data_IF_863936636065
#
_entry.id   IF_863936636065
#
_cell.length_a   1.000
_cell.length_b   1.000
_cell.length_c   1.000
_cell.angle_alpha   90.00
_cell.angle_beta   90.00
_cell.angle_gamma   90.00
#
_symmetry.space_group_name_H-M   'P 1'
#
loop_
_entity.id
_entity.type
_entity.pdbx_description
1 polymer ?
#
# COMPACT_ATOMS: atom_id res chain seq x y z
N UNK A 1 -24.84 45.52 -7.90
CA UNK A 1 -25.61 44.49 -8.71
C UNK A 1 -24.29 44.28 -9.13
N UNK A 2 -23.89 43.16 -8.80
CA UNK A 2 -23.25 42.05 -9.60
C UNK A 2 -23.72 41.25 -10.72
N UNK A 3 -23.32 41.43 -12.11
CA UNK A 3 -23.93 41.12 -13.66
C UNK A 3 -24.49 39.80 -13.52
N UNK A 4 -24.95 39.02 -14.40
CA UNK A 4 -25.62 37.46 -13.66
C UNK A 4 -24.44 36.89 -14.34
N UNK A 5 -23.63 37.54 -15.60
CA UNK A 5 -22.16 36.86 -15.80
C UNK A 5 -21.46 36.56 -14.83
N UNK A 6 -20.93 37.55 -14.06
CA UNK A 6 -20.16 37.55 -13.06
C UNK A 6 -20.51 36.32 -11.89
N UNK A 7 -22.09 36.59 -11.37
CA UNK A 7 -22.36 35.57 -10.55
C UNK A 7 -22.28 33.98 -10.97
N UNK A 8 -22.77 33.91 -12.42
CA UNK A 8 -22.22 32.37 -12.94
C UNK A 8 -21.06 32.22 -13.25
N UNK A 9 -20.04 33.16 -13.20
CA UNK A 9 -18.53 32.90 -13.13
C UNK A 9 -18.27 32.12 -11.70
N UNK A 10 -18.69 32.85 -10.69
CA UNK A 10 -18.09 32.84 -9.10
C UNK A 10 -18.66 31.06 -8.49
N UNK A 11 -19.86 30.79 -8.98
CA UNK A 11 -20.42 29.83 -8.99
C UNK A 11 -19.99 28.07 -9.82
N UNK A 12 -19.54 28.68 -10.54
CA UNK A 12 -18.03 28.09 -11.36
C UNK A 12 -17.15 27.54 -11.02
N UNK A 13 -16.69 28.52 -10.52
CA UNK A 13 -15.76 28.49 -9.52
C UNK A 13 -15.71 27.86 -7.80
N UNK A 14 -16.90 28.16 -7.26
CA UNK A 14 -17.13 27.72 -6.26
C UNK A 14 -17.54 26.16 -6.31
N UNK A 15 -18.37 25.75 -7.50
CA UNK A 15 -18.56 23.86 -8.02
C UNK A 15 -17.42 23.43 -8.22
N UNK A 16 -16.18 24.13 -8.26
CA UNK A 16 -14.96 23.37 -8.70
C UNK A 16 -14.00 23.29 -7.45
N UNK A 17 -14.35 24.13 -6.55
CA UNK A 17 -13.50 23.91 -5.16
C UNK A 17 -14.38 23.29 -3.99
N UNK A 18 -15.99 23.56 -4.38
CA UNK A 18 -16.87 22.21 -3.54
C UNK A 18 -16.23 20.91 -3.84
N UNK A 19 -16.05 20.25 -5.69
CA UNK A 19 -15.89 18.89 -5.93
C UNK A 19 -14.14 18.84 -5.35
N UNK A 20 -13.69 19.73 -5.32
CA UNK A 20 -12.49 19.54 -4.60
C UNK A 20 -12.59 18.85 -3.25
N UNK A 21 -12.66 19.91 -2.59
CA UNK A 21 -13.29 19.44 -1.47
C UNK A 21 -13.80 18.14 -0.66
N UNK A 22 -14.65 17.72 -1.68
CA UNK A 22 -15.62 16.36 -1.58
C UNK A 22 -14.40 15.43 -1.78
N UNK A 23 -13.83 15.44 -2.92
CA UNK A 23 -12.85 14.41 -3.07
C UNK A 23 -11.39 14.59 -2.39
N UNK A 24 -11.00 15.48 -1.33
CA UNK A 24 -10.63 15.45 -0.20
C UNK A 24 -10.85 14.79 0.99
N UNK A 25 -12.25 15.10 1.32
CA UNK A 25 -12.48 14.00 2.13
C UNK A 25 -12.76 13.01 2.11
N UNK A 26 -13.12 12.52 1.11
CA UNK A 26 -13.05 11.01 0.15
C UNK A 26 -12.39 10.46 0.28
N UNK A 27 -10.91 10.83 0.16
CA UNK A 27 -9.60 10.24 0.56
C UNK A 27 -9.45 10.10 2.15
N UNK A 28 -9.57 11.37 2.23
CA UNK A 28 -9.39 10.85 3.64
C UNK A 28 -10.35 9.78 5.03
N UNK A 29 -11.47 9.72 4.05
CA UNK A 29 -12.40 8.75 4.78
C UNK A 29 -11.53 7.21 3.87
N UNK A 30 -11.43 6.88 2.94
CA UNK A 30 -11.24 5.81 2.41
C UNK A 30 -9.60 5.14 3.46
N UNK A 31 -8.33 6.45 3.32
CA UNK A 31 -7.39 6.30 4.31
C UNK A 31 -8.19 5.76 5.88
N UNK A 32 -8.94 6.52 6.20
CA UNK A 32 -9.04 6.23 7.59
C UNK A 32 -9.96 4.59 7.80
N UNK A 33 -10.45 4.21 6.38
CA UNK A 33 -11.51 3.18 6.55
C UNK A 33 -10.27 1.96 5.84
N UNK A 34 -9.22 2.19 5.60
CA UNK A 34 -8.25 1.14 5.14
C UNK A 34 -7.17 1.07 6.01
N UNK A 35 -7.36 2.73 7.40
CA UNK A 35 -5.86 2.05 8.85
C UNK A 35 -6.93 0.98 9.33
N UNK A 36 -8.00 0.90 9.72
CA UNK A 36 -9.08 0.39 10.71
C UNK A 36 -9.27 -1.37 10.47
N UNK A 37 -9.15 -1.25 8.78
CA UNK A 37 -9.09 -2.61 8.29
C UNK A 37 -7.82 -3.35 8.33
N UNK A 38 -7.20 -2.59 8.14
CA UNK A 38 -5.28 -2.73 8.31
C UNK A 38 -4.82 -3.83 9.57
N UNK A 39 -5.35 -2.63 10.25
CA UNK A 39 -5.28 -2.58 11.50
C UNK A 39 -5.85 -3.68 12.94
N UNK A 40 -7.10 -3.96 12.15
CA UNK A 40 -8.29 -4.99 12.48
C UNK A 40 -7.11 -6.37 11.93
N UNK A 41 -7.26 -6.73 10.52
CA UNK A 41 -6.37 -7.60 10.19
C UNK A 41 -4.89 -7.86 10.78
N UNK A 42 -4.41 -6.95 11.53
CA UNK A 42 -3.27 -6.98 11.77
C UNK A 42 -3.46 -7.53 12.95
N UNK A 43 -3.97 -7.36 13.56
CA UNK A 43 -4.72 -7.73 15.53
C UNK A 43 -5.02 -8.83 15.46
N UNK A 44 -5.43 -9.60 14.33
CA UNK A 44 -5.82 -11.01 14.47
C UNK A 44 -4.62 -11.57 13.80
N UNK A 45 -3.58 -11.46 12.98
CA UNK A 45 -2.90 -12.13 12.56
C UNK A 45 -1.55 -12.08 13.67
N UNK A 46 -1.62 -10.68 14.84
CA UNK A 46 -0.79 -10.78 16.29
C UNK A 46 -1.22 -11.44 16.93
N UNK A 47 -2.35 -11.59 17.11
CA UNK A 47 -3.52 -13.07 17.88
C UNK A 47 -3.09 -14.23 17.70
N UNK A 48 -3.31 -14.74 16.52
CA UNK A 48 -2.94 -16.23 15.88
C UNK A 48 -1.76 -16.35 16.02
N UNK A 49 -0.74 -15.35 16.04
CA UNK A 49 0.95 -15.73 15.67
C UNK A 49 1.35 -15.80 17.32
N UNK A 50 0.82 -15.19 18.01
CA UNK A 50 1.00 -15.23 19.67
C UNK A 50 0.63 -16.27 20.57
N UNK A 51 -0.79 -17.37 19.72
CA UNK A 51 -1.44 -17.98 20.03
C UNK A 51 -0.24 -19.20 19.40
N UNK A 52 -0.05 -19.77 18.51
CA UNK A 52 1.16 -20.39 17.29
C UNK A 52 2.70 -20.29 18.99
N UNK A 53 2.84 -19.45 19.20
CA UNK A 53 4.17 -18.86 19.79
C UNK A 53 4.02 -19.41 21.03
N UNK A 54 2.71 -19.51 21.59
CA UNK A 54 2.43 -19.99 23.11
C UNK A 54 2.71 -21.67 22.76
N UNK A 55 2.39 -21.97 22.26
CA UNK A 55 1.72 -23.54 21.72
C UNK A 55 3.07 -23.88 21.70
N UNK A 56 4.29 -23.73 20.65
CA UNK A 56 5.31 -23.84 20.52
C UNK A 56 6.49 -23.63 21.85
N UNK A 57 5.82 -22.77 22.78
CA UNK A 57 6.60 -22.61 24.24
C UNK A 57 6.14 -23.59 24.59
N UNK A 58 5.27 -24.01 24.87
CA UNK A 58 4.31 -25.39 25.84
C UNK A 58 5.74 -26.37 24.98
N UNK A 59 5.60 -26.78 23.84
CA UNK A 59 6.25 -27.74 23.75
C UNK A 59 7.70 -27.76 23.76
N UNK A 60 8.46 -26.47 23.63
CA UNK A 60 9.52 -26.69 23.93
C UNK A 60 10.04 -26.90 25.51
N UNK A 61 8.87 -26.64 26.55
CA UNK A 61 9.08 -25.97 28.05
C UNK A 61 8.85 -28.38 27.91
N UNK A 62 8.06 -28.40 27.30
CA UNK A 62 7.04 -30.14 28.01
C UNK A 62 8.81 -31.33 27.45
N UNK A 63 9.50 -31.11 26.42
CA UNK A 63 10.76 -31.53 25.31
C UNK A 63 11.43 -31.00 26.79
N UNK A 64 12.13 -29.89 27.31
CA UNK A 64 12.92 -29.83 27.78
C UNK A 64 12.93 -30.27 29.20
N UNK A 65 11.60 -30.40 29.84
CA UNK A 65 11.82 -30.72 31.45
C UNK A 65 12.16 -32.84 30.87
N UNK A 66 11.20 -32.95 29.32
CA UNK A 66 11.76 -34.52 29.58
C UNK A 66 12.96 -34.91 29.66
N UNK A 67 13.55 -33.23 28.39
CA UNK A 67 15.44 -33.94 28.56
C UNK A 67 16.25 -33.65 29.27
N UNK A 68 15.67 -32.77 30.68
CA UNK A 68 16.04 -33.18 31.96
C UNK A 68 15.84 -33.92 32.82
N UNK A 69 15.06 -34.60 33.06
CA UNK A 69 14.98 -35.70 33.79
C UNK A 69 15.55 -37.18 33.19
N UNK A 70 15.89 -37.07 31.67
CA UNK A 70 16.71 -37.88 31.32
C UNK A 70 18.05 -37.64 31.74
N UNK A 71 18.45 -36.44 31.26
CA UNK A 71 19.80 -36.72 31.67
C UNK A 71 20.26 -36.94 33.55
N UNK A 72 19.27 -36.59 34.17
CA UNK A 72 19.77 -36.80 35.88
C UNK A 72 19.14 -38.19 35.77
N UNK A 73 18.47 -39.02 35.10
CA UNK A 73 18.34 -40.44 35.33
C UNK A 73 19.57 -41.07 34.90
N UNK A 74 20.05 -40.71 33.68
CA UNK A 74 21.58 -41.15 33.10
C UNK A 74 22.75 -40.77 34.30
N UNK A 75 22.90 -39.51 34.68
CA UNK A 75 23.98 -39.50 35.93
C UNK A 75 23.79 -40.23 37.21
N UNK A 76 22.04 -40.60 37.23
CA UNK A 76 22.14 -41.44 38.49
C UNK A 76 22.58 -42.85 37.96
N UNK A 77 22.66 -43.23 37.21
CA UNK A 77 22.54 -44.32 36.51
C UNK A 77 24.10 -45.01 36.42
N UNK A 78 24.96 -43.49 36.12
CA UNK A 78 26.08 -43.88 36.17
C UNK A 78 26.92 -43.93 37.55
N UNK A 79 26.12 -42.75 38.39
CA UNK A 79 26.82 -42.78 39.88
C UNK A 79 26.49 -43.86 40.59
N UNK A 80 25.38 -45.33 40.03
CA UNK A 80 25.11 -46.30 40.57
C UNK A 80 25.61 -47.57 40.36
N UNK A 81 26.55 -47.41 39.06
CA UNK A 81 27.85 -48.36 38.40
C UNK A 81 29.04 -47.79 38.92
N UNK A 82 29.31 -46.39 39.25
CA UNK A 82 30.48 -45.73 40.27
C UNK A 82 30.35 -46.57 41.45
N UNK A 83 29.06 -46.59 42.43
CA UNK A 83 29.39 -47.29 43.53
C UNK A 83 29.46 -48.56 43.36
N UNK A 84 28.70 -49.35 42.10
CA UNK A 84 29.00 -50.60 42.53
C UNK A 84 30.92 -51.50 41.36
N UNK A 85 31.18 -50.36 40.70
CA UNK A 85 32.60 -50.37 40.48
C UNK A 85 33.50 -50.49 42.09
N UNK A 86 33.48 -49.50 43.03
CA UNK A 86 34.25 -49.34 44.11
C UNK A 86 33.59 -50.88 44.86
N UNK A 87 32.28 -51.11 44.98
CA UNK A 87 32.59 -52.40 45.47
C UNK A 87 32.61 -53.62 44.86
N UNK A 88 33.03 -53.67 43.60
CA UNK A 88 33.86 -55.21 42.61
C UNK A 88 35.60 -54.35 43.22
N UNK A 89 35.96 -53.61 43.29
CA UNK A 89 37.59 -53.36 43.10
C UNK A 89 37.56 -53.95 44.84
N UNK A 90 37.23 -53.50 45.37
CA UNK A 90 37.37 -53.79 47.40
C UNK A 90 37.26 -55.17 46.84
N UNK A 91 35.97 -55.76 46.33
CA UNK A 91 35.87 -57.52 46.18
C UNK A 91 37.11 -58.41 45.31
N UNK A 92 37.79 -57.60 45.03
CA UNK A 92 38.99 -57.76 43.92
C UNK A 92 40.59 -58.00 44.97
N UNK A 93 40.46 -57.04 45.58
CA UNK A 93 41.27 -56.90 46.62
C UNK A 93 41.15 -57.89 47.80
N UNK A 94 39.89 -58.22 48.08
CA UNK A 94 39.85 -59.50 48.91
C UNK A 94 40.06 -61.01 48.50
N UNK A 95 39.41 -60.89 46.97
CA UNK A 95 39.89 -62.29 46.13
C UNK A 95 41.37 -62.61 45.85
N UNK A 96 42.19 -61.49 45.30
CA UNK A 96 43.91 -61.11 45.73
C UNK A 96 44.51 -62.00 46.99
N UNK A 97 44.13 -61.21 48.01
CA UNK A 97 44.48 -61.74 49.17
C UNK A 97 43.84 -63.17 49.40
N UNK A 98 42.86 -63.48 49.01
CA UNK A 98 41.99 -65.08 49.22
C UNK A 98 43.43 -66.21 48.30
N UNK A 99 43.40 -65.87 47.46
CA UNK A 99 44.20 -66.53 46.35
C UNK A 99 45.94 -66.45 46.32
N UNK A 100 46.49 -65.78 47.80
CA UNK A 100 47.71 -65.58 48.51
C UNK A 100 47.68 -66.82 49.23
N UNK A 101 46.52 -66.45 49.98
CA UNK A 101 46.49 -67.51 51.40
C UNK A 101 46.15 -68.36 50.78
N UNK A 102 45.69 -69.09 49.64
CA UNK A 102 45.02 -70.89 49.06
C UNK A 102 46.31 -71.61 49.39
N UNK A 103 46.37 -72.81 50.43
CA UNK A 103 47.36 -73.42 50.16
C UNK A 103 47.36 -74.91 49.28
N UNK A 104 46.18 -75.17 49.27
CA UNK A 104 46.04 -76.21 48.34
C UNK A 104 45.64 -75.76 46.66
N UNK A 105 46.02 -76.79 45.67
CA UNK A 105 45.54 -76.57 44.17
C UNK A 105 44.20 -75.96 43.69
N UNK A 106 43.38 -77.13 44.24
CA UNK A 106 42.12 -77.29 44.07
C UNK A 106 41.12 -75.44 44.82
N UNK A 107 42.12 -75.16 46.02
CA UNK A 107 41.71 -73.59 45.94
C UNK A 107 42.26 -72.50 45.64
N UNK A 108 43.46 -73.18 45.00
CA UNK A 108 43.62 -71.80 44.18
C UNK A 108 43.54 -71.53 42.70
N UNK A 109 42.57 -72.86 42.13
CA UNK A 109 42.36 -72.34 41.20
C UNK A 109 40.81 -71.71 41.20
N UNK A 110 39.97 -72.19 42.59
CA UNK A 110 38.57 -71.78 42.04
C UNK A 110 38.88 -69.85 42.80
N UNK A 111 39.83 -69.81 43.54
CA UNK A 111 40.22 -68.39 43.83
C UNK A 111 40.71 -67.55 42.76
N UNK A 112 41.38 -68.13 41.85
CA UNK A 112 41.63 -67.78 40.95
C UNK A 112 40.70 -67.29 39.50
N UNK A 113 39.37 -68.60 38.98
CA UNK A 113 38.62 -68.16 38.61
C UNK A 113 37.51 -67.23 39.18
N UNK A 114 37.48 -66.93 40.47
CA UNK A 114 36.44 -65.87 40.97
C UNK A 114 37.35 -64.46 40.66
N UNK A 115 38.24 -64.08 41.16
CA UNK A 115 39.08 -63.31 40.43
C UNK A 115 38.96 -62.30 39.68
N UNK A 116 39.26 -63.58 38.42
CA UNK A 116 39.23 -62.94 37.12
C UNK A 116 37.56 -62.72 36.48
N UNK A 117 37.15 -63.33 37.16
CA UNK A 117 34.92 -63.23 36.77
C UNK A 117 34.93 -61.57 37.81
N UNK A 118 35.68 -61.18 38.73
CA UNK A 118 35.60 -59.77 39.18
C UNK A 118 36.35 -58.76 38.33
N UNK A 119 37.44 -59.03 37.61
CA UNK A 119 37.82 -57.95 36.58
C UNK A 119 37.09 -57.81 35.72
N UNK A 120 36.91 -59.02 34.98
CA UNK A 120 35.45 -58.84 33.34
C UNK A 120 34.43 -58.07 34.31
N UNK A 121 33.71 -58.31 35.15
CA UNK A 121 32.81 -57.31 35.98
C UNK A 121 33.41 -55.94 36.20
N UNK A 122 34.20 -55.99 36.51
CA UNK A 122 35.08 -54.39 36.77
C UNK A 122 34.96 -53.91 35.68
N UNK A 123 35.59 -54.39 34.11
CA UNK A 123 35.49 -53.73 33.00
C UNK A 123 34.21 -53.54 32.38
N UNK A 124 33.50 -54.28 32.60
CA UNK A 124 31.98 -54.25 32.38
C UNK A 124 31.91 -52.56 32.99
N UNK A 125 31.64 -52.89 33.82
CA UNK A 125 30.84 -51.34 34.67
C UNK A 125 31.74 -50.53 34.76
N UNK A 126 33.11 -50.19 34.47
CA UNK A 126 33.79 -49.46 33.84
C UNK A 126 33.29 -48.43 32.37
N UNK A 127 32.93 -49.40 31.11
CA UNK A 127 32.80 -48.68 30.52
C UNK A 127 31.18 -48.22 30.21
N UNK A 128 30.02 -49.18 31.10
CA UNK A 128 28.47 -48.57 31.77
C UNK A 128 28.62 -47.41 32.02
N UNK A 129 29.57 -47.38 32.69
CA UNK A 129 29.79 -46.17 33.86
C UNK A 129 29.75 -44.74 32.80
N UNK A 130 31.21 -44.90 32.20
CA UNK A 130 31.70 -44.45 30.41
C UNK A 130 30.55 -43.74 29.59
N UNK A 131 30.06 -44.74 29.34
CA UNK A 131 28.94 -44.81 28.04
C UNK A 131 27.89 -43.57 28.49
N UNK A 132 27.33 -43.68 30.01
CA UNK A 132 26.64 -43.55 30.37
C UNK A 132 26.60 -42.00 30.73
N UNK A 133 27.70 -41.78 31.43
CA UNK A 133 28.15 -40.04 31.92
C UNK A 133 28.39 -39.21 30.23
N UNK A 134 28.61 -40.33 29.35
CA UNK A 134 29.39 -39.33 27.82
C UNK A 134 27.52 -39.09 27.41
N UNK A 135 26.84 -39.85 27.21
CA UNK A 135 25.50 -39.82 26.95
C UNK A 135 25.08 -38.50 27.85
N UNK A 136 24.90 -38.53 29.09
CA UNK A 136 24.18 -37.35 29.77
C UNK A 136 24.95 -35.96 29.27
N UNK A 137 26.23 -36.15 28.90
CA UNK A 137 27.15 -34.65 28.45
C UNK A 137 26.69 -34.43 27.13
N UNK A 138 26.46 -35.33 26.18
CA UNK A 138 25.35 -35.31 25.09
C UNK A 138 24.11 -34.36 25.28
N UNK A 139 23.23 -34.84 26.30
CA UNK A 139 22.71 -33.74 26.51
C UNK A 139 22.47 -32.74 26.93
N UNK A 140 23.75 -32.48 27.61
CA UNK A 140 23.90 -30.60 28.33
C UNK A 140 23.71 -29.73 27.09
N UNK A 141 24.06 -30.44 25.50
CA UNK A 141 24.34 -29.47 24.36
C UNK A 141 22.97 -29.23 23.85
N UNK A 142 22.28 -30.52 23.89
CA UNK A 142 20.93 -30.78 23.78
C UNK A 142 19.79 -29.12 24.83
N UNK A 143 19.40 -29.65 25.97
CA UNK A 143 19.82 -28.65 26.99
C UNK A 143 19.97 -26.88 26.58
N UNK A 144 20.69 -26.70 26.20
CA UNK A 144 21.24 -25.28 26.35
C UNK A 144 20.56 -24.85 24.63
N UNK A 145 20.26 -25.51 23.62
CA UNK A 145 19.29 -25.47 22.63
C UNK A 145 18.25 -25.20 22.74
N UNK A 146 17.87 -25.40 23.61
CA UNK A 146 16.37 -25.94 24.50
C UNK A 146 16.27 -24.11 25.17
N UNK A 147 17.09 -23.91 25.93
CA UNK A 147 17.10 -22.68 26.51
C UNK A 147 17.22 -21.32 25.25
N UNK A 148 17.82 -21.74 24.29
CA UNK A 148 18.03 -20.84 23.12
C UNK A 148 16.70 -20.92 22.70
N UNK A 149 15.90 -21.83 22.55
CA UNK A 149 14.69 -21.48 21.87
C UNK A 149 13.82 -20.96 22.50
N UNK A 150 13.56 -21.31 23.57
CA UNK A 150 12.78 -20.66 24.49
C UNK A 150 12.76 -19.48 25.10
N UNK A 151 14.06 -19.10 25.10
CA UNK A 151 14.29 -17.64 25.21
C UNK A 151 14.14 -16.63 23.89
N UNK A 152 14.20 -17.29 22.71
CA UNK A 152 13.44 -16.57 21.51
C UNK A 152 12.22 -16.32 21.20
N UNK A 153 11.46 -17.96 21.42
CA UNK A 153 10.10 -17.49 21.67
C UNK A 153 9.29 -16.74 22.72
N UNK A 154 10.16 -16.62 23.70
CA UNK A 154 9.46 -15.60 25.02
C UNK A 154 9.46 -14.42 24.20
N UNK A 155 11.04 -14.08 23.66
CA UNK A 155 11.05 -12.75 22.98
C UNK A 155 9.89 -12.46 21.66
N UNK A 156 9.38 -13.53 21.39
CA UNK A 156 8.64 -13.49 20.15
C UNK A 156 6.84 -13.13 20.83
N UNK A 157 6.98 -13.95 21.41
CA UNK A 157 5.99 -13.49 22.49
C UNK A 157 4.96 -11.80 23.24
N UNK A 158 6.84 -11.76 23.66
CA UNK A 158 6.75 -10.35 24.06
C UNK A 158 6.45 -9.13 23.24
N UNK A 159 7.25 -9.51 21.63
CA UNK A 159 6.72 -8.78 20.40
C UNK A 159 5.56 -8.23 20.05
N UNK A 160 5.25 -9.50 20.31
CA UNK A 160 3.37 -9.48 19.61
C UNK A 160 2.48 -8.97 20.53
N UNK A 161 3.03 -9.00 21.80
CA UNK A 161 2.48 -8.34 23.48
C UNK A 161 2.22 -7.24 23.03
N UNK A 162 3.57 -6.26 22.61
CA UNK A 162 3.81 -5.04 22.57
C UNK A 162 2.95 -3.97 21.53
N UNK A 163 2.81 -5.25 20.45
CA UNK A 163 2.07 -4.26 19.41
C UNK A 163 0.74 -4.67 19.59
N UNK A 164 0.03 -5.46 20.02
CA UNK A 164 -1.33 -5.59 20.56
C UNK A 164 -1.95 -4.18 20.75
N UNK A 165 -1.74 -3.76 22.08
CA UNK A 165 -2.34 -2.30 22.40
C UNK A 165 -2.02 -0.98 21.16
N UNK A 166 -1.12 -0.99 20.67
CA UNK A 166 -0.97 -0.11 19.23
C UNK A 166 -1.92 -0.08 18.25
N UNK A 167 -2.06 -1.41 18.04
CA UNK A 167 -3.08 -1.41 16.98
C UNK A 167 -4.46 -1.37 17.14
N UNK A 168 -4.87 -1.42 18.54
CA UNK A 168 -5.91 -1.66 19.14
C UNK A 168 -6.37 0.38 19.26
N UNK A 169 -5.15 0.91 19.62
CA UNK A 169 -5.61 2.18 19.98
C UNK A 169 -5.84 2.40 18.20
N UNK A 170 -5.21 2.10 17.09
CA UNK A 170 -5.34 2.79 16.24
C UNK A 170 -6.76 2.39 15.34
N UNK A 171 -7.31 1.20 15.53
CA UNK A 171 -8.83 0.57 15.12
C UNK A 171 -9.56 1.51 15.84
N UNK A 172 -9.04 1.98 17.12
CA UNK A 172 -10.54 2.73 18.05
C UNK A 172 -10.24 4.13 17.31
N UNK A 173 -9.13 4.83 16.95
CA UNK A 173 -9.16 6.12 16.44
C UNK A 173 -9.58 6.27 15.19
N UNK A 174 -9.10 5.33 14.41
CA UNK A 174 -9.58 5.44 12.64
C UNK A 174 -11.29 4.72 12.26
N UNK A 175 -12.19 4.31 13.60
CA UNK A 175 -13.10 4.19 14.00
C UNK A 175 -14.01 5.70 13.97
N UNK A 176 -13.58 6.16 15.13
CA UNK A 176 -13.84 8.04 15.21
C UNK A 176 -13.83 8.50 14.26
N UNK A 177 -12.35 8.69 13.23
CA UNK A 177 -12.29 9.50 12.28
C UNK A 177 -13.06 9.32 11.22
N UNK A 178 -13.30 7.73 10.65
CA UNK A 178 -13.90 7.33 9.63
C UNK A 178 -15.34 7.83 9.62
N UNK A 179 -16.46 7.84 11.32
CA UNK A 179 -17.64 8.45 11.28
C UNK A 179 -17.39 9.92 11.00
N UNK A 180 -16.63 10.69 11.43
CA UNK A 180 -16.49 12.13 11.60
C UNK A 180 -16.18 12.81 10.39
N UNK A 181 -15.53 11.30 9.39
CA UNK A 181 -15.08 11.83 7.89
C UNK A 181 -16.13 11.66 7.35
N UNK A 182 -16.74 10.64 7.30
CA UNK A 182 -18.41 10.34 6.87
C UNK A 182 -19.25 11.16 6.69
N UNK A 183 -19.73 12.06 7.89
CA UNK A 183 -20.38 12.72 7.88
C UNK A 183 -20.02 14.44 7.11
N UNK A 184 -18.52 14.65 7.26
CA UNK A 184 -18.37 15.92 6.26
C UNK A 184 -18.36 15.45 4.82
N UNK A 185 -17.68 14.22 4.06
CA UNK A 185 -18.01 13.84 2.64
C UNK A 185 -19.76 14.25 2.61
N UNK A 186 -20.49 13.69 3.12
CA UNK A 186 -21.83 14.09 3.11
C UNK A 186 -22.32 15.29 2.87
N UNK A 187 -22.11 16.28 4.14
CA UNK A 187 -22.16 17.49 3.92
C UNK A 187 -21.46 18.21 2.61
N UNK A 188 -20.72 17.77 2.70
CA UNK A 188 -19.37 18.35 1.02
C UNK A 188 -20.16 17.69 -0.16
N UNK A 189 -20.44 16.43 -0.16
CA UNK A 189 -21.33 16.30 -1.45
C UNK A 189 -23.21 16.94 -1.40
N UNK A 190 -23.46 17.05 0.04
CA UNK A 190 -24.78 18.49 -0.13
C UNK A 190 -24.40 19.70 -0.83
N UNK A 191 -23.47 20.18 -0.35
CA UNK A 191 -22.81 21.52 -0.99
C UNK A 191 -22.99 21.88 -2.39
N UNK A 192 -21.98 20.81 -2.75
CA UNK A 192 -21.67 20.43 -4.07
C UNK A 192 -23.09 20.23 -5.20
N UNK A 193 -23.36 19.56 -4.89
CA UNK A 193 -24.76 19.37 -5.44
C UNK A 193 -26.10 21.16 -5.67
N UNK A 194 -26.16 21.56 -4.18
CA UNK A 194 -26.83 22.81 -4.10
C UNK A 194 -26.01 23.71 -5.00
N UNK A 195 -24.56 23.88 -4.84
CA UNK A 195 -23.63 25.40 -6.14
C UNK A 195 -24.09 24.63 -7.31
N UNK A 196 -23.93 23.48 -7.81
CA UNK A 196 -24.59 22.67 -8.78
C UNK A 196 -25.95 23.17 -9.45
N UNK A 197 -27.14 22.98 -8.88
CA UNK A 197 -28.82 23.36 -9.17
C UNK A 197 -28.75 24.84 -9.27
N UNK A 198 -27.97 25.96 -8.25
CA UNK A 198 -28.33 26.95 -8.68
C UNK A 198 -27.48 27.55 -9.58
N UNK A 199 -25.87 27.20 -10.15
CA UNK A 199 -25.46 27.24 -11.25
C UNK A 199 -26.06 26.86 -12.48
N UNK A 200 -27.20 26.23 -12.58
CA UNK A 200 -28.00 25.35 -13.28
C UNK A 200 -28.81 26.41 -13.87
N UNK A 201 -29.59 26.95 -12.70
CA UNK A 201 -30.69 28.29 -12.72
C UNK A 201 -29.91 29.05 -13.09
N UNK A 202 -28.77 29.72 -12.97
CA UNK A 202 -28.84 30.92 -13.18
C UNK A 202 -27.95 31.15 -14.92
N UNK A 203 -27.31 29.96 -15.35
CA UNK A 203 -26.78 29.50 -16.70
C UNK A 203 -28.51 29.35 -17.77
N UNK A 204 -29.22 29.38 -17.13
CA UNK A 204 -30.41 29.00 -17.98
C UNK A 204 -31.20 30.68 -17.96
N UNK A 205 -30.96 31.49 -16.78
CA UNK A 205 -31.55 32.54 -16.96
C UNK A 205 -30.37 33.58 -17.67
N UNK A 206 -28.94 33.02 -17.85
CA UNK A 206 -27.90 33.59 -18.61
C UNK A 206 -27.98 33.99 -19.93
N UNK A 207 -28.24 32.62 -19.98
CA UNK A 207 -28.61 32.26 -21.85
C UNK A 207 -29.67 32.40 -22.26
N UNK A 208 -30.81 32.89 -21.54
CA UNK A 208 -32.06 33.37 -22.11
C UNK A 208 -31.48 34.73 -22.10
N UNK A 209 -31.09 35.50 -21.50
CA UNK A 209 -31.01 37.14 -21.75
C UNK A 209 -30.15 36.65 -22.51
N UNK A 210 -28.92 36.67 -23.14
CA UNK A 210 -27.82 36.38 -24.36
C UNK A 210 -28.81 36.59 -25.72
N UNK A 211 -29.95 34.85 -25.65
CA UNK A 211 -30.64 34.88 -26.73
C UNK A 211 -31.74 36.40 -26.86
N UNK A 212 -32.65 37.04 -25.48
CA UNK A 212 -33.19 38.17 -25.84
C UNK A 212 -31.97 39.18 -26.56
N UNK A 213 -30.90 39.26 -26.00
CA UNK A 213 -30.10 40.29 -26.43
C UNK A 213 -29.51 40.07 -27.84
N UNK A 214 -29.34 38.69 -28.30
CA UNK A 214 -29.37 38.58 -29.89
C UNK A 214 -30.29 38.66 -30.70
N UNK A 215 -32.06 38.29 -30.13
CA UNK A 215 -32.83 38.61 -31.65
C UNK A 215 -32.95 40.19 -31.10
N UNK A 216 -32.67 41.01 -30.47
CA UNK A 216 -32.52 42.51 -30.47
C UNK A 216 -32.09 43.28 -31.55
N UNK A 217 -30.37 42.59 -31.34
CA UNK A 217 -29.60 43.52 -32.30
C UNK A 217 -30.10 43.06 -33.50
N UNK A 218 -30.18 41.51 -33.57
CA UNK A 218 -30.51 41.49 -35.04
C UNK A 218 -32.62 41.97 -35.55
N UNK A 219 -32.77 42.27 -34.57
CA UNK A 219 -33.95 43.49 -34.90
C UNK A 219 -33.02 45.02 -35.56
N UNK A 220 -32.36 45.40 -34.85
CA UNK A 220 -32.07 46.45 -34.83
C UNK A 220 -30.71 46.44 -36.32
N UNK A 221 -30.23 45.15 -36.45
CA UNK A 221 -29.54 45.41 -37.52
C UNK A 221 -30.12 45.65 -38.93
N UNK A 222 -31.22 44.74 -38.82
CA UNK A 222 -32.72 43.88 -40.03
C UNK A 222 -32.84 46.15 -40.21
N UNK A 223 -33.61 46.90 -39.54
CA UNK A 223 -33.90 48.03 -39.36
C UNK A 223 -33.16 49.00 -39.48
N UNK A 224 -31.50 48.99 -39.22
CA UNK A 224 -30.48 49.92 -39.67
C UNK A 224 -30.79 49.21 -41.74
N UNK A 225 -30.39 48.47 -42.49
CA UNK A 225 -30.09 47.32 -43.34
C UNK A 225 -31.39 48.17 -44.15
N UNK A 226 -32.57 48.17 -44.09
CA UNK A 226 -34.04 48.45 -44.03
C UNK A 226 -33.92 50.14 -44.60
N UNK A 227 -33.17 50.88 -43.69
CA UNK A 227 -33.04 52.18 -44.03
C UNK A 227 -32.33 52.98 -44.49
N UNK A 228 -31.01 51.94 -44.62
CA UNK A 228 -29.66 52.13 -45.66
C UNK A 228 -30.21 52.13 -46.93
N UNK A 229 -31.30 50.63 -47.34
CA UNK A 229 -31.61 50.43 -48.71
C UNK A 229 -32.67 51.44 -49.27
N UNK A 230 -33.51 52.25 -47.90
CA UNK A 230 -34.18 53.27 -48.28
C UNK A 230 -33.78 54.97 -48.89
N UNK A 231 -32.72 54.74 -48.49
CA UNK A 231 -31.58 56.18 -48.29
C UNK A 231 -30.80 55.62 -49.93
N UNK A 232 -30.13 54.16 -50.34
CA UNK A 232 -30.11 54.25 -51.62
C UNK A 232 -30.66 54.41 -52.51
N UNK A 233 -32.22 53.60 -52.41
CA UNK A 233 -33.04 53.86 -53.39
C UNK A 233 -33.40 55.37 -53.71
N UNK A 234 -33.85 56.08 -52.82
CA UNK A 234 -33.81 57.55 -52.94
C UNK A 234 -32.82 58.29 -53.82
N UNK A 235 -31.78 57.67 -53.58
CA UNK A 235 -30.51 58.64 -54.09
C UNK A 235 -30.66 57.96 -55.26
N UNK A 236 -31.30 56.89 -55.94
CA UNK A 236 -30.90 55.87 -57.34
C UNK A 236 -32.06 57.03 -58.40
N UNK A 237 -33.88 57.26 -57.65
CA UNK A 237 -34.65 57.60 -58.14
C UNK A 237 -34.26 59.52 -58.06
N UNK A 238 -33.72 59.96 -57.84
CA UNK A 238 -32.79 61.03 -57.69
C UNK A 238 -31.95 60.99 -59.37
N UNK A 239 -30.94 60.19 -58.95
CA UNK A 239 -30.16 60.09 -60.44
C UNK A 239 -30.71 60.27 -61.81
N UNK A 240 -32.09 59.19 -62.09
CA UNK A 240 -32.77 58.75 -62.72
C UNK A 240 -33.29 60.04 -63.11
N UNK A 241 -34.30 61.08 -61.98
CA UNK A 241 -34.64 62.28 -62.81
C UNK A 241 -33.94 63.06 -63.24
N UNK A 242 -32.69 63.17 -63.53
CA UNK A 242 -31.56 63.77 -64.13
C UNK A 242 -31.50 63.35 -65.43
N UNK A 243 -31.34 61.73 -65.57
CA UNK A 243 -31.19 61.38 -66.96
C UNK A 243 -32.13 61.99 -68.22
N UNK A 244 -33.43 62.18 -67.51
CA UNK A 244 -34.97 62.50 -68.90
C UNK A 244 -34.44 63.75 -69.05
N UNK A 245 -33.46 64.88 -68.82
CA UNK A 245 -33.11 66.31 -69.03
C UNK A 245 -32.16 66.30 -70.63
N UNK A 246 -31.72 65.04 -70.68
CA UNK A 246 -30.69 65.68 -72.07
C UNK A 246 -30.52 64.56 -73.16
N UNK A 247 -31.67 64.89 -74.03
CA UNK A 247 -32.01 63.87 -75.15
C UNK A 247 -32.47 65.66 -76.16
N UNK A 248 -31.57 66.10 -76.61
CA UNK A 248 -31.94 67.19 -77.17
C UNK A 248 -29.92 67.57 -77.89
N UNK A 249 -29.76 67.65 -78.94
CA UNK A 249 -28.19 68.26 -79.81
C UNK A 249 -27.55 66.77 -80.06
N UNK A 250 -27.83 66.63 -81.40
CA UNK A 250 -26.85 66.02 -82.46
C UNK A 250 -25.75 66.60 -82.93
N UNK A 251 -24.49 66.23 -83.36
CA UNK A 251 -23.62 66.37 -84.64
C UNK A 251 -22.66 66.99 -83.69
N UNK A 252 -21.61 67.28 -84.22
CA UNK A 252 -20.49 66.96 -85.47
C UNK A 252 -18.94 66.21 -85.09
N UNK A 253 -18.64 65.03 -85.68
CA UNK A 253 -17.08 65.26 -86.19
C UNK A 253 -16.13 65.85 -85.58
N UNK A 254 -14.54 65.17 -85.36
CA UNK A 254 -13.83 64.96 -86.50
C UNK A 254 -12.21 64.45 -86.04
N UNK A 255 -11.31 63.30 -86.69
CA UNK A 255 -10.22 63.36 -87.10
C UNK A 255 -9.35 63.07 -85.68
N UNK A 256 -8.37 62.14 -85.11
CA UNK A 256 -7.10 61.95 -85.24
C UNK A 256 -6.43 61.23 -84.42
N UNK A 257 -5.84 60.15 -84.55
CA UNK A 257 -4.61 59.97 -84.35
C UNK A 257 -3.55 59.86 -81.92
N UNK A 258 -3.09 58.62 -82.75
CA UNK A 258 -1.70 58.47 -81.66
C UNK A 258 -1.79 58.50 -80.50
N UNK A 259 -1.12 56.82 -80.59
CA UNK A 259 0.05 56.53 -79.47
C UNK A 259 0.36 55.63 -77.84
N UNK A 260 0.61 54.52 -77.99
CA UNK A 260 1.17 54.09 -76.70
C UNK A 260 0.41 53.54 -75.59
N UNK A 261 0.70 53.07 -74.74
CA UNK A 261 1.82 52.08 -74.76
C UNK A 261 1.67 51.30 -73.44
N UNK A 262 1.65 49.84 -73.20
CA UNK A 262 2.12 48.98 -72.34
C UNK A 262 2.25 49.10 -70.80
N UNK A 263 2.12 48.87 -69.85
CA UNK A 263 2.41 47.15 -69.43
C UNK A 263 1.95 46.87 -68.27
N UNK A 264 1.90 45.45 -67.99
CA UNK A 264 2.12 44.27 -66.82
C UNK A 264 2.40 45.50 -65.05
N UNK A 265 1.78 44.18 -64.28
CA UNK A 265 1.82 42.68 -63.90
C UNK A 265 2.83 43.16 -63.10
N UNK A 266 2.53 42.06 -61.82
CA UNK A 266 3.34 41.65 -60.84
C UNK A 266 2.30 40.84 -59.60
N UNK A 267 2.02 39.22 -59.82
CA UNK A 267 2.03 38.46 -58.96
C UNK A 267 2.85 38.32 -57.74
N UNK A 268 2.61 37.90 -56.82
CA UNK A 268 3.51 36.81 -56.04
C UNK A 268 2.62 35.77 -55.49
N UNK A 269 2.90 34.62 -55.79
CA UNK A 269 1.99 33.54 -54.99
C UNK A 269 3.61 33.09 -53.69
N UNK A 270 2.81 32.69 -52.39
CA UNK A 270 3.69 31.61 -51.84
C UNK A 270 2.93 31.08 -50.63
N UNK A 271 2.00 29.37 -51.13
CA UNK A 271 3.01 28.44 -50.87
C UNK A 271 3.06 27.87 -49.84
N UNK A 272 2.15 27.36 -48.88
CA UNK A 272 2.25 25.93 -48.05
C UNK A 272 3.67 25.66 -46.74
N UNK A 273 2.68 25.34 -45.56
CA UNK A 273 3.21 24.66 -44.95
C UNK A 273 2.05 23.97 -43.78
N UNK A 274 1.98 22.77 -43.74
CA UNK A 274 1.20 21.80 -42.47
C UNK A 274 2.53 20.98 -42.25
N UNK A 275 2.19 21.16 -40.89
CA UNK A 275 3.16 20.43 -39.87
C UNK A 275 2.20 19.58 -39.35
N UNK A 276 2.12 18.41 -39.20
CA UNK A 276 1.78 17.22 -37.86
C UNK A 276 3.32 16.84 -37.17
N UNK A 277 2.66 16.64 -35.87
CA UNK A 277 3.45 15.85 -35.05
C UNK A 277 3.25 14.63 -34.01
N UNK A 278 3.57 13.62 -34.22
CA UNK A 278 2.72 12.64 -33.89
C UNK A 278 3.78 11.90 -32.52
N UNK A 279 3.60 10.91 -31.96
CA UNK A 279 4.31 10.16 -30.80
C UNK A 279 5.78 10.75 -30.59
N UNK A 280 6.17 10.25 -29.44
CA UNK A 280 6.48 8.76 -28.76
C UNK A 280 6.36 9.16 -26.97
#
# INVERSE_FOLDING_TARGET
MTSLAKLAQKLKQEKLDAAKQRRLQEKMLKEAVSLARRSSSGLSSVEHRMEDSKVKLGEINAEFNHVVARKESLERLASAAQERLTQEIAAKDQAETDLQNAETEGAKQIAAERLEQIIQKIAELEEEAKQRQAAADTLVKVIEDFKKSKTKTSHQIQKQAKSKPVLLSQIKTSIVDSERLKKRVDMAVKKEQNVSKILDVVSKKLAEQLARKRKAAAKKAAAKRKSAAKKAAAKRKAAARKATKKKTTKKKTAKKKTASKKKTAAKKKSVKKQKKNSRR
#
